data_IF_299378193811
#
_entry.id   IF_299378193811
#
_cell.length_a   1.000
_cell.length_b   1.000
_cell.length_c   1.000
_cell.angle_alpha   90.00
_cell.angle_beta   90.00
_cell.angle_gamma   90.00
#
_symmetry.space_group_name_H-M   'P 1'
#
loop_
_entity.id
_entity.type
_entity.pdbx_description
1 polymer ?
#
# COMPACT_ATOMS: atom_id res chain seq x y z
N UNK A 1 10.10 -16.36 -3.39
CA UNK A 1 9.31 -15.21 -2.84
C UNK A 1 10.08 -14.17 -1.85
N UNK A 2 10.06 -12.56 -2.04
CA UNK A 2 10.22 -11.92 -1.13
C UNK A 2 9.32 -10.96 -0.42
N UNK A 3 9.70 -10.72 0.81
CA UNK A 3 8.85 -9.97 2.23
C UNK A 3 9.58 -8.73 2.58
N UNK A 4 9.06 -7.78 2.11
CA UNK A 4 9.42 -6.31 2.75
C UNK A 4 8.80 -5.63 3.60
N UNK A 5 9.29 -5.01 4.88
CA UNK A 5 8.49 -4.59 6.12
C UNK A 5 8.73 -3.43 5.86
N UNK A 6 7.62 -2.46 6.21
CA UNK A 6 7.75 -1.04 6.82
C UNK A 6 6.87 -0.97 8.18
N UNK A 7 7.31 -0.06 9.15
CA UNK A 7 6.46 0.35 10.06
C UNK A 7 6.66 1.61 10.30
N UNK A 8 5.64 2.61 11.07
CA UNK A 8 5.79 4.06 11.03
C UNK A 8 4.51 4.05 12.58
N UNK A 9 5.12 5.31 12.92
CA UNK A 9 4.09 5.40 14.21
C UNK A 9 3.34 6.71 13.97
N UNK A 10 2.42 6.67 14.24
CA UNK A 10 1.62 7.56 13.40
C UNK A 10 0.56 8.44 14.54
N UNK A 11 1.12 9.76 14.63
CA UNK A 11 0.02 10.74 15.63
C UNK A 11 -1.60 10.98 15.36
N UNK A 12 -2.33 9.74 15.36
CA UNK A 12 -3.55 9.82 15.22
C UNK A 12 -4.50 8.62 15.39
N UNK A 13 -5.56 8.63 15.49
CA UNK A 13 -6.04 7.17 15.98
C UNK A 13 -6.59 6.25 15.57
N UNK A 14 -6.57 4.93 15.51
CA UNK A 14 -6.73 3.72 14.69
C UNK A 14 -7.82 4.42 13.41
N UNK A 15 -9.29 4.60 13.98
CA UNK A 15 -10.12 4.93 13.49
C UNK A 15 -9.81 5.70 12.41
N UNK A 16 -9.11 6.69 12.65
CA UNK A 16 -8.55 8.23 11.45
C UNK A 16 -7.60 7.89 10.76
N UNK A 17 -6.60 6.58 11.06
CA UNK A 17 -5.82 6.20 10.46
C UNK A 17 -6.37 5.17 8.99
N UNK A 18 -7.22 4.58 9.72
CA UNK A 18 -7.90 3.62 8.77
C UNK A 18 -9.03 4.33 8.00
N UNK A 19 -9.33 5.19 8.30
CA UNK A 19 -10.59 6.15 7.38
C UNK A 19 -9.56 6.99 6.16
N UNK A 20 -8.22 7.43 6.59
CA UNK A 20 -7.21 7.85 5.20
C UNK A 20 -7.20 6.83 4.65
N UNK A 21 -6.79 5.37 5.10
CA UNK A 21 -6.25 4.10 4.21
C UNK A 21 -7.56 3.46 3.55
N UNK A 22 -8.94 4.09 3.72
CA UNK A 22 -9.90 3.50 2.89
C UNK A 22 -10.55 4.71 2.15
N UNK A 23 -9.98 5.82 2.36
CA UNK A 23 -10.22 6.77 1.21
C UNK A 23 -9.39 6.96 -0.36
N UNK A 24 -9.98 5.96 -1.04
CA UNK A 24 -9.40 5.42 -2.36
C UNK A 24 -9.48 6.38 -3.11
N UNK A 25 -10.12 7.31 -2.95
CA UNK A 25 -10.08 8.66 -4.15
C UNK A 25 -9.51 9.58 -3.53
N UNK A 26 -9.24 9.76 -2.38
CA UNK A 26 -8.31 10.55 -1.75
C UNK A 26 -6.60 10.27 -1.84
N UNK A 27 -6.42 8.98 -1.96
CA UNK A 27 -4.62 8.51 -2.24
C UNK A 27 -3.91 9.76 -2.68
N UNK A 28 -4.27 10.36 -3.97
CA UNK A 28 -3.35 11.36 -4.61
C UNK A 28 -2.79 12.35 -3.46
N UNK A 29 -3.83 12.67 -2.89
CA UNK A 29 -4.14 13.84 -1.84
C UNK A 29 -2.46 13.60 -1.08
N UNK A 30 -2.42 12.57 -0.29
CA UNK A 30 -1.60 12.02 0.99
C UNK A 30 -0.38 10.86 0.03
N UNK A 31 -0.71 10.47 -0.70
CA UNK A 31 0.49 9.61 -1.09
C UNK A 31 1.28 10.32 -2.42
N UNK A 32 2.65 10.25 -1.66
CA UNK A 32 3.82 11.17 -2.91
C UNK A 32 3.69 10.54 -4.24
N UNK A 33 3.57 9.12 -4.24
CA UNK A 33 4.16 8.86 -5.73
C UNK A 33 2.70 8.61 -6.12
N UNK A 34 1.18 8.44 -5.99
CA UNK A 34 0.30 7.95 -6.57
C UNK A 34 -0.22 9.79 -7.53
N UNK A 35 -0.12 9.41 -8.60
CA UNK A 35 -0.88 10.77 -9.13
C UNK A 35 -2.23 10.29 -9.36
N UNK A 36 -3.14 9.41 -9.70
CA UNK A 36 -4.29 9.21 -9.59
C UNK A 36 -4.69 7.75 -9.06
N UNK A 37 -5.75 7.74 -8.64
CA UNK A 37 -6.77 6.17 -8.83
C UNK A 37 -7.92 6.55 -9.27
N UNK A 38 -8.24 5.55 -10.27
CA UNK A 38 -9.79 4.98 -11.04
C UNK A 38 -10.39 3.88 -10.90
N UNK A 39 -10.95 3.78 -11.74
CA UNK A 39 -12.20 2.86 -11.98
C UNK A 39 -12.36 2.13 -10.65
N UNK A 40 -12.58 2.47 -9.62
CA UNK A 40 -13.14 2.41 -8.10
C UNK A 40 -14.42 1.80 -8.53
N UNK A 41 -14.63 0.63 -8.11
CA UNK A 41 -15.84 -0.72 -8.25
C UNK A 41 -16.70 0.06 -6.93
N UNK A 42 -16.34 0.77 -5.84
CA UNK A 42 -17.25 0.76 -5.11
C UNK A 42 -16.60 1.18 -3.63
N UNK A 43 -17.08 1.22 -2.56
CA UNK A 43 -16.74 1.83 -0.93
C UNK A 43 -15.69 0.77 -0.97
N UNK A 44 -14.51 1.21 -0.34
CA UNK A 44 -13.72 0.23 0.58
C UNK A 44 -14.19 -0.93 0.84
N UNK A 45 -14.10 -1.99 0.30
CA UNK A 45 -14.42 -3.43 1.23
C UNK A 45 -13.59 -4.65 0.64
N UNK A 46 -13.78 -6.20 1.28
CA UNK A 46 -13.58 -6.92 -0.12
C UNK A 46 -14.30 -7.27 -0.71
N UNK A 47 -13.54 -7.07 -2.00
CA UNK A 47 -13.25 -7.56 -3.22
C UNK A 47 -13.54 -5.70 -4.19
N UNK A 48 -13.48 -5.05 -3.40
CA UNK A 48 -13.29 -4.06 -4.05
C UNK A 48 -12.06 -3.73 -4.82
N UNK A 49 -12.20 -3.06 -5.84
CA UNK A 49 -10.96 -3.18 -7.03
C UNK A 49 -11.17 -1.59 -7.51
N UNK A 50 -9.53 -1.02 -7.77
CA UNK A 50 -9.45 0.35 -8.01
C UNK A 50 -8.09 0.10 -8.97
N UNK A 51 -7.53 1.34 -9.50
CA UNK A 51 -6.62 1.45 -11.00
C UNK A 51 -5.60 2.57 -10.02
N UNK A 52 -4.20 2.51 -9.67
CA UNK A 52 -3.69 3.01 -8.97
C UNK A 52 -2.72 3.59 -10.11
N UNK A 53 -2.20 4.47 -10.75
CA UNK A 53 -1.54 4.94 -11.39
C UNK A 53 -0.39 5.77 -10.31
N UNK A 54 0.85 5.80 -10.76
CA UNK A 54 2.35 5.98 -9.90
C UNK A 54 3.44 6.19 -10.73
N UNK A 55 4.54 6.73 -10.40
CA UNK A 55 5.26 7.51 -10.58
C UNK A 55 6.37 7.26 -9.76
N UNK A 56 7.76 6.66 -10.96
CA UNK A 56 8.86 5.81 -10.15
C UNK A 56 9.71 6.51 -11.14
N UNK A 57 11.27 7.62 -10.64
CA UNK A 57 11.90 8.15 -11.58
C UNK A 57 11.70 8.81 -12.90
N UNK A 58 9.96 9.40 -12.76
CA UNK A 58 9.85 10.15 -13.88
C UNK A 58 9.03 8.85 -14.32
N UNK A 59 9.00 7.66 -14.46
CA UNK A 59 8.69 6.73 -15.37
C UNK A 59 6.91 6.28 -14.60
N UNK A 60 5.99 6.76 -15.74
CA UNK A 60 4.75 6.32 -15.35
C UNK A 60 4.26 4.75 -15.03
N UNK A 61 3.70 4.45 -14.55
CA UNK A 61 3.28 2.91 -14.01
C UNK A 61 1.52 3.50 -13.35
N UNK A 62 0.94 1.81 -14.22
CA UNK A 62 -0.46 1.87 -13.53
C UNK A 62 -0.28 0.11 -12.84
N UNK A 63 -1.49 -0.33 -11.73
CA UNK A 63 -1.84 -1.43 -11.25
C UNK A 63 -3.22 -1.37 -10.73
N UNK A 64 -3.94 -2.75 -11.56
CA UNK A 64 -5.11 -3.09 -10.15
C UNK A 64 -5.03 -3.77 -9.21
N UNK A 65 -5.99 -2.96 -8.49
CA UNK A 65 -5.30 -3.50 -7.11
C UNK A 65 -6.57 -4.21 -6.46
N UNK A 66 -6.88 -4.97 -5.84
CA UNK A 66 -8.04 -5.46 -5.44
C UNK A 66 -7.94 -5.93 -3.49
N UNK A 67 -8.96 -5.14 -2.68
CA UNK A 67 -9.01 -5.42 -1.46
C UNK A 67 -9.38 -7.06 -1.06
N UNK A 68 -8.16 -7.82 -0.68
CA UNK A 68 -9.10 -9.49 -0.47
C UNK A 68 -9.42 -9.45 0.71
N UNK A 69 -8.90 -8.82 2.04
CA UNK A 69 -9.27 -8.71 3.26
C UNK A 69 -9.56 -7.39 4.01
N UNK A 70 -10.57 -7.08 4.59
CA UNK A 70 -10.87 -6.37 5.10
C UNK A 70 -11.86 -6.35 6.30
N UNK A 71 -11.27 -5.90 7.02
CA UNK A 71 -11.43 -5.77 8.65
C UNK A 71 -10.91 -4.53 9.52
N UNK A 72 -12.17 -3.82 9.45
CA UNK A 72 -12.07 -2.74 9.83
C UNK A 72 -11.95 -2.54 11.22
N UNK A 73 -11.21 -1.66 12.09
CA UNK A 73 -10.25 -0.89 11.58
C UNK A 73 -8.96 -1.52 11.78
N UNK A 74 -8.56 -2.62 11.98
CA UNK A 74 -7.55 -3.55 12.03
C UNK A 74 -6.59 -4.05 11.14
N UNK A 75 -7.11 -4.10 10.02
CA UNK A 75 -6.49 -5.18 8.73
C UNK A 75 -7.00 -5.45 7.79
N UNK A 76 -6.24 -4.60 6.52
CA UNK A 76 -6.71 -5.52 5.43
C UNK A 76 -5.37 -5.69 4.52
N UNK A 77 -5.88 -6.30 3.63
CA UNK A 77 -4.97 -6.73 2.60
C UNK A 77 -4.92 -6.67 1.00
N UNK A 78 -4.18 -6.32 0.41
CA UNK A 78 -4.50 -5.86 -1.31
C UNK A 78 -3.50 -6.24 -2.17
N UNK A 79 -4.28 -7.16 -2.75
CA UNK A 79 -3.52 -7.61 -3.89
C UNK A 79 -3.33 -7.28 -5.63
N UNK A 80 -2.76 -7.34 -6.32
CA UNK A 80 -2.03 -6.86 -7.62
C UNK A 80 -1.40 -7.44 -7.99
N UNK A 81 -1.86 -7.82 -9.85
CA UNK A 81 -0.54 -9.13 -10.00
C UNK A 81 -0.45 -8.43 -11.43
N UNK A 82 0.88 -8.16 -12.02
CA UNK A 82 1.34 -7.47 -13.18
C UNK A 82 2.43 -7.61 -13.13
N UNK A 83 3.27 -7.64 -14.93
CA UNK A 83 4.37 -8.11 -15.09
C UNK A 83 4.84 -9.27 -14.55
N UNK A 84 4.57 -10.13 -14.43
CA UNK A 84 4.72 -11.66 -14.03
C UNK A 84 4.85 -11.73 -11.99
N UNK A 85 4.49 -10.36 -11.65
CA UNK A 85 4.70 -10.61 -10.28
C UNK A 85 3.74 -10.55 -9.52
N UNK A 86 3.05 -11.17 -8.78
CA UNK A 86 1.98 -10.83 -8.02
C UNK A 86 2.38 -10.36 -6.24
N UNK A 87 2.07 -8.87 -6.05
CA UNK A 87 2.23 -8.01 -4.85
C UNK A 87 0.85 -8.25 -4.11
N UNK A 88 1.15 -8.38 -2.81
CA UNK A 88 0.18 -8.51 -1.85
C UNK A 88 0.83 -7.72 -1.15
N UNK A 89 0.01 -6.65 -0.09
CA UNK A 89 0.19 -5.79 0.64
C UNK A 89 -0.93 -5.93 1.88
N UNK A 90 -0.26 -5.84 2.70
CA UNK A 90 -1.25 -6.23 4.29
C UNK A 90 -0.84 -5.02 5.10
N UNK A 91 -1.57 -4.37 5.27
CA UNK A 91 -1.47 -3.33 5.79
C UNK A 91 -2.78 -3.53 7.69
N UNK A 92 -1.99 -3.40 8.62
CA UNK A 92 -2.28 -3.78 9.84
C UNK A 92 -1.98 -2.53 11.55
N UNK A 93 -2.94 -2.35 11.84
CA UNK A 93 -3.12 -1.00 12.60
C UNK A 93 -3.29 -1.65 13.84
N UNK A 94 -2.12 -0.69 14.83
CA UNK A 94 -1.93 -1.24 16.40
C UNK A 94 -2.14 -0.23 17.06
N UNK A 95 -2.84 0.10 18.31
CA UNK A 95 -3.09 1.07 18.95
C UNK A 95 -1.38 1.31 19.52
N UNK A 96 -1.03 2.61 19.77
CA UNK A 96 0.38 2.44 20.44
C UNK A 96 0.36 3.64 21.35
N UNK A 97 0.27 3.84 22.58
CA UNK A 97 -0.07 4.79 23.36
C UNK A 97 -1.41 5.47 22.64
N UNK A 98 -1.28 7.44 22.28
CA UNK A 98 -2.29 7.96 21.82
C UNK A 98 -2.48 7.95 20.26
N UNK A 99 -1.25 7.41 20.21
CA UNK A 99 -1.00 7.08 18.31
C UNK A 99 -1.50 5.62 17.65
N UNK A 100 -1.40 5.61 16.53
CA UNK A 100 -1.30 3.90 16.25
C UNK A 100 -0.34 3.93 14.96
N UNK A 101 0.38 2.64 15.44
CA UNK A 101 1.47 1.72 14.82
C UNK A 101 0.76 1.08 13.70
N UNK A 102 1.45 1.79 12.45
CA UNK A 102 1.09 1.49 11.14
C UNK A 102 2.21 0.27 11.13
N UNK A 103 2.05 -1.04 10.31
CA UNK A 103 2.64 -2.30 10.21
C UNK A 103 2.22 -2.47 8.44
N UNK A 104 3.27 -2.05 7.51
CA UNK A 104 3.12 -2.38 6.20
C UNK A 104 4.11 -3.45 6.10
N UNK A 105 3.06 -4.38 5.17
CA UNK A 105 4.20 -5.78 4.71
C UNK A 105 3.64 -5.53 3.25
N UNK A 106 4.65 -6.07 2.59
CA UNK A 106 4.98 -6.16 1.12
C UNK A 106 5.59 -7.75 0.58
N UNK A 107 4.89 -8.61 0.36
CA UNK A 107 4.78 -9.82 -0.20
C UNK A 107 5.03 -9.47 -2.42
N UNK A 108 6.39 -10.02 -2.73
CA UNK A 108 6.29 -10.59 -3.97
C UNK A 108 6.73 -11.46 -4.18
N UNK A 109 5.82 -12.43 -5.21
CA UNK A 109 6.23 -13.87 -5.30
C UNK A 109 5.88 -13.36 -7.27
N UNK A 110 6.67 -14.18 -7.11
CA UNK A 110 6.92 -14.19 -9.02
C UNK A 110 5.74 -15.44 -9.36
N UNK A 111 5.33 -15.12 -10.43
CA UNK A 111 4.02 -16.05 -11.04
C UNK A 111 4.85 -17.50 -11.99
N UNK A 112 5.99 -17.16 -12.48
CA UNK A 112 7.27 -17.41 -13.23
C UNK A 112 7.56 -18.72 -12.49
N UNK A 113 8.03 -19.83 -12.08
CA UNK A 113 8.45 -20.86 -11.18
C UNK A 113 9.98 -20.49 -11.47
N UNK A 114 11.00 -20.59 -10.66
CA UNK A 114 12.28 -21.48 -10.56
C UNK A 114 13.26 -19.78 -11.00
N UNK A 115 14.04 -19.92 -11.13
CA UNK A 115 15.42 -19.11 -10.87
C UNK A 115 15.35 -17.94 -12.10
N UNK A 116 14.63 -18.07 -12.97
CA UNK A 116 13.82 -16.96 -13.56
C UNK A 116 12.93 -15.80 -13.06
N UNK A 117 12.19 -16.71 -11.87
CA UNK A 117 10.96 -16.15 -11.36
C UNK A 117 12.03 -15.12 -9.95
N UNK A 118 12.50 -16.04 -9.50
CA UNK A 118 13.56 -15.37 -8.36
C UNK A 118 14.45 -14.27 -8.58
N UNK A 119 15.01 -14.08 -10.00
CA UNK A 119 15.63 -12.85 -10.37
C UNK A 119 14.84 -12.12 -10.62
N UNK A 120 13.40 -12.23 -11.22
CA UNK A 120 12.33 -10.92 -11.17
C UNK A 120 11.98 -10.11 -9.41
N UNK A 121 11.71 -11.65 -8.72
CA UNK A 121 11.57 -10.67 -7.17
C UNK A 121 13.07 -10.08 -6.93
N UNK A 122 13.92 -10.92 -7.45
CA UNK A 122 15.15 -9.38 -6.76
C UNK A 122 14.96 -7.90 -7.70
N UNK A 123 14.83 -7.97 -8.74
CA UNK A 123 15.10 -7.21 -9.32
C UNK A 123 13.79 -5.79 -9.08
N UNK A 124 12.44 -6.44 -9.01
CA UNK A 124 11.39 -5.73 -8.36
C UNK A 124 11.77 -5.16 -6.62
N UNK A 125 12.43 -5.76 -6.37
CA UNK A 125 12.60 -5.66 -4.33
C UNK A 125 12.80 -4.71 -3.94
N UNK A 126 13.89 -3.72 -4.77
CA UNK A 126 14.32 -2.28 -4.45
C UNK A 126 13.63 -1.15 -4.40
N UNK A 127 12.70 -1.27 -5.88
CA UNK A 127 11.97 -0.08 -6.15
C UNK A 127 10.12 -0.38 -4.93
N UNK A 128 10.08 -1.78 -5.00
CA UNK A 128 9.18 -1.90 -4.00
C UNK A 128 9.57 -1.76 -2.57
N UNK A 129 10.17 -1.94 -1.79
CA UNK A 129 10.92 -1.41 -0.71
C UNK A 129 10.98 0.03 -1.12
N UNK A 130 11.27 0.54 -1.50
CA UNK A 130 11.02 2.41 -1.60
C UNK A 130 9.33 2.92 -1.97
N UNK A 131 8.85 2.27 -2.24
CA UNK A 131 7.21 1.80 -2.53
C UNK A 131 6.66 2.26 -0.90
N UNK A 132 6.95 0.58 -0.44
CA UNK A 132 6.68 0.84 0.82
C UNK A 132 6.93 2.05 1.82
N UNK A 133 8.29 2.22 2.21
CA UNK A 133 8.33 3.14 2.99
C UNK A 133 7.79 5.01 2.83
N UNK A 134 7.95 4.76 1.31
CA UNK A 134 6.84 5.98 0.99
C UNK A 134 5.78 5.95 1.38
N UNK A 135 5.03 4.75 1.06
CA UNK A 135 3.55 4.84 1.76
C UNK A 135 3.49 4.70 2.92
N UNK A 136 4.22 4.71 3.93
CA UNK A 136 4.31 4.41 5.56
C UNK A 136 4.47 5.86 5.82
N UNK A 137 5.72 6.86 4.91
CA UNK A 137 6.00 7.82 5.65
C UNK A 137 4.94 8.74 5.20
N UNK A 138 4.69 8.42 3.97
CA UNK A 138 3.20 9.24 3.60
C UNK A 138 2.13 9.39 4.26
N UNK A 139 1.97 8.11 5.21
CA UNK A 139 0.88 7.79 5.88
C UNK A 139 0.94 8.55 7.05
N UNK A 140 2.18 8.76 7.74
CA UNK A 140 2.26 9.41 8.87
C UNK A 140 2.30 11.21 8.49
N UNK A 141 2.87 11.63 7.33
CA UNK A 141 2.83 13.05 7.15
C UNK A 141 1.54 13.37 6.61
N UNK A 142 0.55 12.44 6.46
CA UNK A 142 -0.63 13.24 5.94
C UNK A 142 -1.21 13.81 7.44
N UNK A 143 -0.77 13.31 8.65
CA UNK A 143 -1.34 13.99 10.12
C UNK A 143 -0.45 14.34 10.54
N UNK A 144 1.01 14.60 9.91
CA UNK A 144 1.58 15.91 10.76
C UNK A 144 1.42 17.14 9.93
N UNK A 145 1.27 16.91 8.64
CA UNK A 145 1.15 18.24 7.97
C UNK A 145 -0.14 18.64 7.95
N UNK A 146 -1.67 18.25 9.44
CA UNK A 146 -2.81 18.92 9.01
C UNK A 146 -2.92 20.34 9.37
N UNK A 147 -3.46 21.61 8.62
CA UNK A 147 -3.21 22.75 9.11
C UNK A 147 -3.89 22.68 10.66
N UNK A 148 -3.73 23.20 11.71
CA UNK A 148 -3.99 23.85 12.69
C UNK A 148 -4.72 24.51 13.10
#
# INVERSE_FOLDING_TARGET
MRRIVAETLIGASKDEVWALLDDLAGMPRWLARVRAVTSISGPAHAGTMYRERTSFLGLPSARDWEITEHRKPSRQVRVAEDGGLRREMTLVLEPRGTGTLLHATLTLQAIMPGPAGSLLEMAASWPAGWGLRSFAGSAKRAFEDAPR
#
